data_IF_008967398198
#
_entry.id   IF_008967398198
#
_cell.length_a   1.000
_cell.length_b   1.000
_cell.length_c   1.000
_cell.angle_alpha   90.00
_cell.angle_beta   90.00
_cell.angle_gamma   90.00
#
_symmetry.space_group_name_H-M   'P 1'
#
loop_
_entity.id
_entity.type
_entity.pdbx_description
1 polymer ?
#
# COMPACT_ATOMS: atom_id res chain seq x y z
N UNK A 1 -2.74 -27.71 -2.31
CA UNK A 1 -1.73 -27.74 -4.15
C UNK A 1 -2.14 -28.97 -4.40
N UNK A 2 -2.37 -29.06 -5.89
CA UNK A 2 -2.81 -30.13 -6.68
C UNK A 2 -4.70 -31.24 -6.80
N UNK A 3 -5.14 -29.94 -5.77
CA UNK A 3 -6.71 -30.92 -5.90
C UNK A 3 -7.29 -29.95 -6.19
N UNK A 4 -8.30 -30.46 -7.27
CA UNK A 4 -9.32 -29.79 -7.96
C UNK A 4 -10.27 -29.34 -7.26
N UNK A 5 -10.55 -27.53 -7.60
CA UNK A 5 -11.66 -27.03 -6.64
C UNK A 5 -12.90 -26.63 -7.33
N UNK A 6 -14.26 -27.13 -7.73
CA UNK A 6 -15.47 -26.20 -8.44
C UNK A 6 -14.86 -24.91 -8.08
N UNK A 7 -15.58 -24.29 -9.30
CA UNK A 7 -15.24 -22.61 -9.30
C UNK A 7 -16.45 -22.46 -10.08
N UNK A 8 -17.49 -21.05 -9.77
CA UNK A 8 -18.92 -21.24 -10.56
C UNK A 8 -17.99 -19.38 -10.94
N UNK A 9 -18.46 -19.40 -12.28
CA UNK A 9 -18.00 -18.04 -12.86
C UNK A 9 -19.05 -17.70 -13.60
N UNK A 10 -19.48 -16.54 -13.38
CA UNK A 10 -20.32 -15.79 -14.13
C UNK A 10 -19.73 -15.05 -15.41
N UNK A 11 -20.77 -15.14 -16.49
CA UNK A 11 -20.13 -15.23 -17.55
C UNK A 11 -21.35 -14.18 -18.64
N UNK A 12 -21.52 -13.21 -18.75
CA UNK A 12 -22.89 -12.85 -19.02
C UNK A 12 -24.25 -12.63 -19.03
N UNK A 13 -23.94 -13.26 -17.30
CA UNK A 13 -25.50 -13.49 -16.59
C UNK A 13 -25.26 -15.06 -16.51
N UNK A 14 -25.09 -15.74 -17.60
CA UNK A 14 -24.79 -17.76 -17.48
C UNK A 14 -24.02 -17.84 -16.48
N UNK A 15 -24.09 -18.64 -15.32
CA UNK A 15 -23.48 -19.39 -14.48
C UNK A 15 -23.14 -21.05 -15.09
N UNK A 16 -21.48 -20.75 -15.30
CA UNK A 16 -20.97 -21.65 -15.91
C UNK A 16 -19.70 -22.09 -14.02
N UNK A 17 -19.89 -23.70 -14.10
CA UNK A 17 -19.48 -24.26 -13.24
C UNK A 17 -18.12 -24.78 -14.08
N UNK A 18 -17.13 -24.57 -13.28
CA UNK A 18 -15.72 -24.94 -13.96
C UNK A 18 -15.12 -25.64 -12.80
N UNK A 19 -14.18 -26.55 -13.00
CA UNK A 19 -13.27 -27.37 -12.51
C UNK A 19 -11.65 -26.75 -12.65
N UNK A 20 -11.66 -26.35 -11.71
CA UNK A 20 -9.98 -25.99 -11.62
C UNK A 20 -8.61 -26.43 -10.72
N UNK A 21 -7.94 -26.98 -11.65
CA UNK A 21 -6.68 -27.48 -10.36
C UNK A 21 -5.16 -26.71 -10.53
N UNK A 22 -5.18 -25.65 -9.35
CA UNK A 22 -4.48 -24.98 -8.92
C UNK A 22 -3.33 -25.73 -9.55
N UNK A 23 -1.95 -25.01 -10.53
CA UNK A 23 -0.61 -25.51 -10.38
C UNK A 23 -0.02 -25.67 -9.01
N UNK A 24 1.06 -26.43 -8.88
CA UNK A 24 1.77 -26.37 -7.61
C UNK A 24 3.15 -25.69 -7.75
N UNK A 25 2.91 -24.58 -7.57
CA UNK A 25 4.06 -23.49 -7.21
C UNK A 25 5.13 -23.65 -5.75
N UNK A 26 6.73 -24.55 -6.15
CA UNK A 26 7.12 -24.67 -5.15
C UNK A 26 7.91 -23.32 -5.08
N UNK A 27 7.95 -22.26 -4.52
CA UNK A 27 8.72 -21.14 -4.01
C UNK A 27 9.71 -21.22 -3.21
N UNK A 28 11.04 -21.92 -3.93
CA UNK A 28 12.19 -22.47 -3.38
C UNK A 28 12.93 -21.05 -2.61
N UNK A 29 12.35 -20.07 -3.05
CA UNK A 29 13.20 -19.21 -1.82
C UNK A 29 12.23 -18.79 -0.38
N UNK A 30 11.05 -18.83 -0.69
CA UNK A 30 9.95 -18.87 0.95
C UNK A 30 10.15 -20.17 1.25
N UNK A 31 10.56 -21.41 1.16
CA UNK A 31 10.50 -22.88 1.25
C UNK A 31 8.98 -22.85 1.49
N UNK A 32 7.90 -22.31 0.82
CA UNK A 32 6.36 -22.49 0.95
C UNK A 32 5.87 -23.11 -0.45
N UNK A 33 5.68 -24.13 -0.24
CA UNK A 33 4.30 -24.70 -1.74
C UNK A 33 3.16 -23.87 -1.53
N UNK A 34 2.42 -23.27 -2.99
CA UNK A 34 1.03 -22.81 -2.86
C UNK A 34 0.92 -22.93 -4.13
N UNK A 35 -0.80 -22.91 -4.13
CA UNK A 35 -1.51 -23.52 -5.32
C UNK A 35 -1.90 -22.41 -5.86
N UNK A 36 -1.22 -22.10 -7.63
CA UNK A 36 -1.69 -20.90 -8.46
C UNK A 36 -2.88 -21.56 -9.35
N UNK A 37 -3.86 -20.42 -9.53
CA UNK A 37 -5.10 -20.86 -10.76
C UNK A 37 -4.80 -20.20 -11.76
N UNK A 38 -3.82 -19.10 -11.87
CA UNK A 38 -3.46 -18.79 -13.27
C UNK A 38 -4.52 -17.78 -13.45
N UNK A 39 -5.33 -17.03 -12.73
CA UNK A 39 -6.45 -16.20 -13.64
C UNK A 39 -5.40 -14.91 -13.26
N UNK A 40 -5.95 -13.52 -14.41
CA UNK A 40 -5.74 -12.95 -14.43
C UNK A 40 -6.64 -11.66 -14.30
N UNK A 41 -6.53 -11.10 -14.20
CA UNK A 41 -7.54 -9.74 -14.54
C UNK A 41 -7.52 -9.75 -16.22
N UNK A 42 -8.28 -9.64 -16.79
CA UNK A 42 -8.81 -8.99 -17.62
C UNK A 42 -8.72 -7.13 -17.44
N UNK A 43 -7.90 -6.61 -18.03
CA UNK A 43 -7.84 -5.17 -17.52
C UNK A 43 -9.49 -4.51 -17.72
N UNK A 44 -9.55 -3.61 -16.56
CA UNK A 44 -10.58 -2.95 -16.81
C UNK A 44 -11.27 -2.28 -17.61
N UNK A 45 -12.89 -2.05 -17.85
CA UNK A 45 -13.34 -1.83 -19.12
C UNK A 45 -13.21 -0.50 -18.74
N UNK A 46 -12.86 0.67 -19.49
CA UNK A 46 -12.82 1.44 -19.57
C UNK A 46 -13.92 2.26 -19.77
N UNK A 47 -14.51 2.37 -18.39
CA UNK A 47 -15.61 3.43 -18.09
C UNK A 47 -15.79 4.78 -18.40
N UNK A 48 -16.69 5.20 -19.29
CA UNK A 48 -16.12 6.55 -19.51
C UNK A 48 -17.57 7.50 -18.90
N UNK A 49 -16.77 8.69 -17.53
CA UNK A 49 -17.77 9.10 -16.70
C UNK A 49 -18.02 10.56 -17.44
N UNK A 50 -19.34 11.06 -17.02
CA UNK A 50 -18.88 12.52 -17.23
C UNK A 50 -18.65 13.24 -15.94
N UNK A 51 -18.35 14.70 -16.30
CA UNK A 51 -17.05 15.42 -15.49
C UNK A 51 -17.62 15.17 -14.19
N UNK A 52 -18.82 15.54 -13.87
CA UNK A 52 -19.16 15.38 -12.18
C UNK A 52 -18.91 14.05 -11.60
N UNK A 53 -19.36 13.24 -12.44
CA UNK A 53 -19.56 11.38 -11.97
C UNK A 53 -18.43 10.95 -11.42
N UNK A 54 -17.11 11.85 -12.50
CA UNK A 54 -15.85 11.20 -12.50
C UNK A 54 -15.28 11.99 -11.30
N UNK A 55 -15.72 12.86 -10.74
CA UNK A 55 -15.57 13.72 -9.66
C UNK A 55 -15.93 13.11 -8.30
N UNK A 56 -17.08 12.55 -8.40
CA UNK A 56 -18.02 11.89 -7.12
C UNK A 56 -17.23 10.59 -6.63
N UNK A 57 -16.56 9.82 -8.19
CA UNK A 57 -16.58 8.45 -8.08
C UNK A 57 -14.88 8.15 -7.81
N UNK A 58 -14.31 9.57 -8.14
CA UNK A 58 -12.72 9.39 -7.41
C UNK A 58 -12.63 10.07 -6.38
N UNK A 59 -13.48 10.93 -5.79
CA UNK A 59 -13.92 11.13 -4.37
C UNK A 59 -13.86 9.95 -3.32
N UNK A 60 -14.75 9.26 -3.81
CA UNK A 60 -15.48 8.35 -3.25
C UNK A 60 -14.84 7.10 -3.10
N UNK A 61 -13.78 6.92 -4.19
CA UNK A 61 -13.15 5.58 -4.13
C UNK A 61 -11.12 6.03 -3.35
N UNK A 62 -10.67 7.79 -3.39
CA UNK A 62 -9.80 7.98 -2.73
C UNK A 62 -9.90 7.80 -1.35
N UNK A 63 -11.20 7.46 -0.66
CA UNK A 63 -11.62 7.82 0.45
C UNK A 63 -11.84 6.17 1.33
N UNK A 64 -12.24 5.37 0.04
CA UNK A 64 -12.31 3.86 0.12
C UNK A 64 -10.62 3.66 0.35
N UNK A 65 -10.07 4.02 -0.48
CA UNK A 65 -8.23 3.91 -0.56
C UNK A 65 -7.75 4.49 1.04
N UNK A 66 -8.00 5.49 1.71
CA UNK A 66 -7.40 5.89 2.71
C UNK A 66 -7.94 5.10 4.10
N UNK A 67 -9.34 4.78 3.75
CA UNK A 67 -10.19 3.92 4.62
C UNK A 67 -9.31 2.41 4.64
N UNK A 68 -8.45 1.90 3.52
CA UNK A 68 -8.13 0.70 3.28
C UNK A 68 -6.76 0.41 4.34
N UNK A 69 -5.83 1.58 3.53
CA UNK A 69 -4.65 2.55 3.93
C UNK A 69 -4.19 1.83 5.58
N UNK A 70 -5.41 3.00 6.54
CA UNK A 70 -5.96 2.92 8.18
C UNK A 70 -5.55 1.30 8.26
N UNK A 71 -6.57 0.51 7.74
CA UNK A 71 -6.80 -0.85 8.38
C UNK A 71 -5.67 -1.51 8.35
N UNK A 72 -4.81 -1.58 6.68
CA UNK A 72 -3.53 -1.87 6.58
C UNK A 72 -2.93 -1.58 8.02
N UNK A 73 -2.29 -0.40 7.97
CA UNK A 73 -1.76 0.24 9.18
C UNK A 73 -2.06 -0.81 10.71
N UNK A 74 -3.77 -0.52 11.03
CA UNK A 74 -3.81 -1.61 12.10
C UNK A 74 -3.71 -2.83 11.77
N UNK A 75 -3.65 -3.79 11.06
CA UNK A 75 -2.95 -5.04 11.13
C UNK A 75 -1.13 -4.87 10.81
N UNK A 76 -0.73 -4.29 10.43
CA UNK A 76 0.60 -3.86 10.62
C UNK A 76 1.09 -3.88 12.44
N UNK A 77 0.48 -3.02 12.70
CA UNK A 77 -0.05 -2.52 14.45
C UNK A 77 0.06 -3.69 15.46
N UNK A 78 -0.90 -4.68 14.79
CA UNK A 78 -1.62 -6.20 15.96
C UNK A 78 -0.60 -6.96 15.19
N UNK A 79 0.91 -7.00 14.42
CA UNK A 79 1.22 -7.94 13.96
C UNK A 79 1.31 -9.06 12.82
N UNK A 80 -0.12 -9.01 12.34
CA UNK A 80 -0.55 -9.55 11.50
C UNK A 80 -0.33 -9.53 9.62
N UNK A 81 0.58 -8.71 9.53
CA UNK A 81 0.49 -8.02 8.30
C UNK A 81 2.02 -9.38 7.74
N UNK A 82 1.66 -9.45 6.00
CA UNK A 82 2.01 -10.51 5.71
C UNK A 82 3.06 -10.07 5.58
N UNK A 83 4.51 -10.85 5.38
CA UNK A 83 5.84 -10.64 5.09
C UNK A 83 5.75 -9.95 3.42
N UNK A 84 5.44 -10.10 2.44
CA UNK A 84 5.32 -9.34 1.48
C UNK A 84 4.46 -8.14 1.00
N UNK A 85 4.03 -7.55 2.28
CA UNK A 85 2.87 -6.52 2.30
C UNK A 85 3.91 -5.20 2.24
N UNK A 86 5.34 -5.51 2.94
CA UNK A 86 5.57 -4.14 3.35
C UNK A 86 6.82 -4.30 2.17
N UNK A 87 7.04 -2.79 1.49
CA UNK A 87 7.73 -2.22 0.55
C UNK A 87 8.68 -1.39 1.19
N UNK A 88 10.01 -1.35 0.85
CA UNK A 88 10.81 -0.31 0.73
C UNK A 88 11.07 0.47 -0.56
N UNK A 89 11.09 2.14 -0.64
CA UNK A 89 11.75 2.60 -1.71
C UNK A 89 12.20 1.58 -3.22
N UNK A 90 12.73 0.89 -2.84
CA UNK A 90 13.39 0.37 -3.93
C UNK A 90 12.22 -0.36 -4.76
N UNK A 91 11.30 -1.38 -4.07
CA UNK A 91 9.83 -2.23 -4.37
C UNK A 91 9.40 -0.89 -5.04
N UNK A 92 9.04 0.17 -4.65
CA UNK A 92 8.26 1.21 -5.28
C UNK A 92 8.90 1.93 -6.52
N UNK A 93 10.41 1.75 -6.75
CA UNK A 93 10.93 2.26 -7.99
C UNK A 93 10.68 1.12 -8.64
N UNK A 94 10.98 -0.24 -8.68
CA UNK A 94 10.20 -1.65 -9.41
C UNK A 94 9.30 -1.47 -9.86
N UNK A 95 7.91 -1.15 -9.27
CA UNK A 95 6.34 -1.08 -9.31
C UNK A 95 6.44 0.32 -10.41
N UNK A 96 7.15 1.48 -10.04
CA UNK A 96 6.86 2.41 -10.83
C UNK A 96 7.12 2.04 -12.02
N UNK A 97 8.38 1.34 -12.60
CA UNK A 97 9.00 0.71 -13.91
C UNK A 97 8.17 0.07 -14.53
N UNK A 98 7.42 -0.85 -13.51
CA UNK A 98 6.55 -2.02 -14.30
C UNK A 98 5.15 -0.87 -14.73
N UNK A 99 4.80 -0.71 -14.05
CA UNK A 99 3.29 0.22 -14.00
C UNK A 99 3.73 1.66 -15.19
N UNK A 100 4.66 1.67 -15.53
CA UNK A 100 5.21 2.79 -16.53
C UNK A 100 5.19 2.13 -17.94
N UNK A 101 5.43 0.63 -18.04
CA UNK A 101 5.31 -0.01 -19.40
C UNK A 101 4.25 -0.48 -19.63
N UNK A 102 2.77 -0.28 -19.00
CA UNK A 102 1.82 -0.77 -18.93
C UNK A 102 0.78 0.28 -19.60
N UNK A 103 1.47 1.78 -19.73
CA UNK A 103 1.38 2.90 -20.15
C UNK A 103 0.81 4.13 -19.14
N UNK A 104 0.82 5.36 -20.10
CA UNK A 104 0.67 6.47 -19.12
C UNK A 104 -0.27 6.35 -18.28
N UNK A 105 -1.84 6.07 -18.23
CA UNK A 105 -3.11 6.23 -17.68
C UNK A 105 -2.76 4.97 -16.49
N UNK A 106 -2.44 4.31 -16.51
CA UNK A 106 -2.18 2.99 -15.57
C UNK A 106 -0.96 3.85 -14.59
N UNK A 107 0.21 4.44 -14.81
CA UNK A 107 1.33 5.25 -14.69
C UNK A 107 0.74 6.44 -13.27
N UNK A 108 -0.40 7.14 -14.39
CA UNK A 108 -1.03 8.13 -13.44
C UNK A 108 -1.58 7.90 -12.52
N UNK A 109 -2.48 6.83 -12.27
CA UNK A 109 -2.96 5.88 -11.39
C UNK A 109 -2.14 5.82 -10.15
N UNK A 110 -1.41 5.59 -10.98
CA UNK A 110 0.27 4.75 -9.79
C UNK A 110 0.38 5.87 -8.89
N UNK A 111 0.53 6.89 -9.67
CA UNK A 111 1.20 8.24 -8.98
C UNK A 111 0.51 9.07 -8.00
N UNK A 112 -1.12 9.13 -8.15
CA UNK A 112 -2.44 9.11 -7.65
C UNK A 112 -2.69 8.72 -6.78
N UNK A 113 -2.37 7.35 -6.69
CA UNK A 113 -2.75 6.19 -5.31
C UNK A 113 -1.30 6.74 -4.24
N UNK A 114 -0.24 6.60 -4.67
CA UNK A 114 1.19 7.32 -3.92
C UNK A 114 0.97 8.72 -3.39
N UNK A 115 0.02 9.47 -4.13
CA UNK A 115 0.16 10.81 -3.72
C UNK A 115 -1.09 10.74 -2.43
N UNK A 116 -1.72 9.91 -2.25
CA UNK A 116 -3.33 9.92 -1.40
C UNK A 116 -2.67 8.97 -0.17
N UNK A 117 -1.62 8.27 -0.63
CA UNK A 117 -1.01 7.44 1.25
C UNK A 117 -0.04 8.13 1.11
N UNK A 118 0.99 9.25 0.90
CA UNK A 118 1.54 9.85 0.80
C UNK A 118 1.06 11.06 2.28
N UNK A 119 -0.36 12.06 1.60
CA UNK A 119 -0.97 12.87 2.15
C UNK A 119 -1.32 12.13 3.01
N UNK A 120 -1.78 11.16 3.30
CA UNK A 120 -2.91 10.18 4.59
C UNK A 120 -1.43 10.05 5.31
N UNK A 121 0.01 9.51 5.29
CA UNK A 121 1.22 9.23 6.18
C UNK A 121 1.44 10.39 6.57
N UNK A 122 1.43 11.84 6.24
CA UNK A 122 1.67 13.44 6.65
C UNK A 122 0.61 13.36 7.58
N UNK A 123 -0.52 13.18 7.25
CA UNK A 123 -1.47 13.35 8.69
C UNK A 123 -1.97 12.83 10.02
N UNK A 124 -0.77 11.90 9.81
CA UNK A 124 -0.21 10.79 10.63
C UNK A 124 0.41 11.55 12.11
N UNK A 125 0.00 11.28 13.52
CA UNK A 125 0.32 11.86 14.71
C UNK A 125 2.10 12.03 14.58
N UNK A 126 2.76 11.63 13.93
CA UNK A 126 4.35 11.42 13.96
C UNK A 126 4.72 12.82 14.29
N UNK A 127 5.82 12.73 14.77
CA UNK A 127 6.90 13.58 15.00
C UNK A 127 7.79 13.81 13.57
N UNK A 128 7.76 15.14 13.33
CA UNK A 128 8.58 15.14 11.44
C UNK A 128 7.86 15.01 10.70
N UNK A 129 6.19 14.78 10.66
CA UNK A 129 5.44 14.75 9.52
C UNK A 129 4.57 16.01 10.15
N UNK A 130 3.97 16.37 9.20
CA UNK A 130 2.69 17.60 9.26
C UNK A 130 1.59 17.05 10.43
N UNK A 131 0.91 15.73 10.45
CA UNK A 131 0.45 15.32 11.51
C UNK A 131 0.71 15.99 13.06
N UNK A 132 1.49 15.99 12.77
CA UNK A 132 2.50 16.07 14.35
C UNK A 132 3.07 17.41 14.55
N UNK A 133 2.98 18.49 13.47
CA UNK A 133 3.02 19.73 13.89
C UNK A 133 0.87 20.14 14.34
N UNK A 134 0.36 19.83 13.68
CA UNK A 134 -1.09 19.54 13.89
C UNK A 134 -1.31 18.98 15.37
N UNK A 135 -0.63 18.20 15.49
CA UNK A 135 -0.79 17.30 17.12
C UNK A 135 -0.02 18.48 18.30
N UNK A 136 0.52 18.83 17.66
CA UNK A 136 1.36 20.10 18.79
C UNK A 136 0.52 21.41 18.76
N UNK A 137 -0.05 21.81 17.81
CA UNK A 137 -0.48 22.93 18.25
C UNK A 137 -2.37 22.30 18.41
N UNK A 138 -2.96 21.62 18.22
CA UNK A 138 -4.28 20.89 19.37
C UNK A 138 -3.53 20.74 20.58
N UNK A 139 -2.78 20.17 20.93
CA UNK A 139 -2.07 20.09 22.50
C UNK A 139 -1.73 21.47 22.86
N UNK A 140 -1.13 22.35 22.36
CA UNK A 140 -1.29 24.35 22.57
C UNK A 140 -2.87 24.60 22.92
N UNK A 141 -3.50 24.34 21.55
CA UNK A 141 -5.02 25.28 22.19
C UNK A 141 -5.55 24.16 23.42
N UNK A 142 -5.68 23.11 23.40
CA UNK A 142 -6.16 22.41 24.64
C UNK A 142 -5.42 22.88 26.14
N UNK A 143 -3.79 23.31 26.24
CA UNK A 143 -3.41 23.53 27.57
C UNK A 143 -3.11 25.05 27.46
N UNK A 144 -4.01 26.00 26.72
CA UNK A 144 -4.06 27.76 26.68
C UNK A 144 -2.57 27.95 26.61
N UNK A 145 -1.34 27.17 26.53
CA UNK A 145 -0.15 27.72 26.74
C UNK A 145 1.10 27.34 25.61
N UNK A 146 1.99 27.62 24.57
CA UNK A 146 2.62 27.59 24.41
C UNK A 146 3.45 26.51 24.55
N UNK A 147 3.63 25.23 23.69
CA UNK A 147 4.93 24.31 24.53
C UNK A 147 6.01 24.63 24.62
N UNK A 148 7.08 23.96 25.51
CA UNK A 148 8.41 24.58 25.10
C UNK A 148 9.16 24.31 24.33
N UNK A 149 9.79 25.50 23.05
CA UNK A 149 10.62 24.90 21.96
C UNK A 149 11.63 24.08 22.00
N UNK A 150 12.24 24.15 23.10
CA UNK A 150 13.09 22.71 23.12
C UNK A 150 13.00 21.56 23.32
N UNK A 151 11.62 21.22 23.56
CA UNK A 151 11.17 19.89 23.57
C UNK A 151 10.47 19.24 22.43
N UNK A 152 9.83 20.57 22.18
CA UNK A 152 8.97 20.35 20.52
C UNK A 152 10.25 20.10 19.79
N UNK A 153 11.83 20.86 19.59
CA UNK A 153 12.84 20.71 18.94
C UNK A 153 13.12 19.07 19.33
N UNK A 154 13.35 18.18 20.29
CA UNK A 154 13.89 17.10 20.71
C UNK A 154 12.63 15.99 19.89
N UNK A 155 11.63 16.39 20.70
CA UNK A 155 10.80 15.34 19.84
C UNK A 155 10.90 15.65 17.87
N UNK A 156 11.13 16.69 17.76
CA UNK A 156 11.02 16.64 16.08
C UNK A 156 12.18 15.86 15.55
N UNK A 157 13.62 16.54 16.33
CA UNK A 157 14.73 15.67 15.69
C UNK A 157 14.84 14.39 16.42
N UNK A 158 14.19 13.78 17.42
CA UNK A 158 14.37 12.46 17.75
C UNK A 158 13.31 11.65 16.44
N UNK A 159 12.17 12.17 16.10
CA UNK A 159 10.88 11.83 14.70
C UNK A 159 11.89 11.69 13.85
N UNK A 160 12.45 12.97 13.01
CA UNK A 160 13.48 12.32 12.02
C UNK A 160 14.47 11.53 12.01
N UNK A 161 15.10 11.34 13.09
CA UNK A 161 16.02 10.42 13.32
C UNK A 161 15.64 8.82 13.24
N UNK A 162 14.42 8.59 13.84
CA UNK A 162 13.61 7.52 13.97
C UNK A 162 13.05 7.15 12.23
N UNK A 163 12.22 8.12 11.74
CA UNK A 163 11.75 8.28 9.99
C UNK A 163 13.15 7.70 9.24
N UNK A 164 14.30 8.56 9.32
CA UNK A 164 15.94 7.89 8.37
C UNK A 164 16.42 6.34 8.88
N UNK A 165 16.24 6.27 10.10
CA UNK A 165 16.46 4.81 10.57
C UNK A 165 15.63 3.50 10.08
N UNK A 166 14.44 4.01 10.02
CA UNK A 166 13.27 3.23 9.79
C UNK A 166 13.55 2.87 7.87
N UNK A 167 13.93 3.77 6.40
CA UNK A 167 14.47 4.14 5.20
C UNK A 167 15.46 3.42 5.10
N UNK A 168 16.38 3.04 5.65
CA UNK A 168 17.76 2.76 6.21
C UNK A 168 17.32 1.62 5.93
N UNK A 169 16.83 0.65 7.06
CA UNK A 169 16.29 -0.21 7.53
C UNK A 169 15.59 -1.29 6.23
N UNK A 170 14.32 -0.75 5.67
CA UNK A 170 13.61 -0.86 4.36
C UNK A 170 14.21 -0.88 3.30
N UNK A 171 14.75 -0.16 3.38
CA UNK A 171 15.57 -0.16 1.97
C UNK A 171 17.22 -1.40 2.33
N UNK A 172 17.28 -1.50 3.20
CA UNK A 172 18.56 -2.69 3.49
C UNK A 172 18.18 -4.14 3.46
N UNK A 173 16.43 -4.11 3.95
CA UNK A 173 15.22 -4.98 4.09
C UNK A 173 14.94 -5.55 2.18
N UNK A 174 15.15 -4.27 1.48
CA UNK A 174 14.59 -4.55 0.67
C UNK A 174 15.56 -5.06 -0.68
N UNK A 175 16.83 -5.14 -0.29
CA UNK A 175 18.21 -5.07 -1.19
C UNK A 175 18.00 -6.39 -1.00
N UNK A 176 18.54 -6.79 0.03
CA UNK A 176 18.35 -8.34 0.37
C UNK A 176 17.15 -9.24 -0.57
N UNK A 177 16.61 -8.46 0.12
CA UNK A 177 15.05 -9.28 -0.53
C UNK A 177 15.42 -9.64 -2.02
N UNK A 178 15.03 -8.79 -2.50
CA UNK A 178 15.99 -8.60 -4.34
C UNK A 178 17.09 -9.52 -4.47
N UNK A 179 18.42 -9.83 -4.10
CA UNK A 179 19.73 -10.67 -3.73
C UNK A 179 19.07 -12.09 -3.48
N UNK A 180 18.44 -12.25 -2.58
CA UNK A 180 17.54 -13.85 -2.55
C UNK A 180 16.67 -14.33 -3.23
N UNK A 181 16.00 -12.94 -3.99
CA UNK A 181 15.31 -13.49 -5.23
C UNK A 181 15.46 -13.90 -6.54
N UNK A 182 17.04 -14.01 -6.68
CA UNK A 182 17.86 -14.28 -7.58
C UNK A 182 17.60 -15.36 -7.39
N UNK A 183 17.75 -16.48 -6.47
CA UNK A 183 17.52 -17.71 -6.39
C UNK A 183 16.44 -18.31 -7.26
#
# INVERSE_FOLDING_TARGET
PGRTLPITVDRDGDLLDLSVTPLVVDDQCLGTTYGQIGVRSAGGELKRYGPVEAVMSASVDSFRMAIAMLRGLGRLASGNANKGEIGGPVKIAEMSGRVASQGLLSLAMFVAIISINLGLVNLLPVPALDGGHLMFFGLEGIMGRPLNARVQEQIMRGGIALLLSLIVVLTFFDILGNVTKQC
#
